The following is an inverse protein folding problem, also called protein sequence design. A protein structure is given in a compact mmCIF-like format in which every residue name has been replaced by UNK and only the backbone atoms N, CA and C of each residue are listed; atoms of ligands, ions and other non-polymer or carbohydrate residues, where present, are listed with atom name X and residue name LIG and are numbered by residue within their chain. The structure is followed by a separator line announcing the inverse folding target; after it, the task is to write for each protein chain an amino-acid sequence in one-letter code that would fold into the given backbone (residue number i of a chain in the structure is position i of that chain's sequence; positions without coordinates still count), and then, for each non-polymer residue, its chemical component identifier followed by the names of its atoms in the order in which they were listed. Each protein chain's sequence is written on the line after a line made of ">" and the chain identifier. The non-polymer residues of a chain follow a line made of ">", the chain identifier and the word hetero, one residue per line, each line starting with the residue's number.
data_IF_158974242601
#
_entry.id   IF_158974242601
#
_cell.length_a   1.000
_cell.length_b   1.000
_cell.length_c   1.000
_cell.angle_alpha   90.00
_cell.angle_beta   90.00
_cell.angle_gamma   90.00
#
_symmetry.space_group_name_H-M   'P 1'
#
loop_
_entity.id
_entity.type
_entity.pdbx_description
1 polymer ?
#
# COMPACT_ATOMS: atom_id res chain seq x y z
N UNK A 1 2.95 11.52 27.78
CA UNK A 1 3.60 12.30 26.56
C UNK A 1 2.80 13.06 25.47
N UNK A 2 3.32 13.29 24.55
CA UNK A 2 2.99 14.04 23.33
C UNK A 2 3.12 13.17 22.47
N UNK A 3 3.83 11.97 22.36
CA UNK A 3 4.27 11.36 21.59
C UNK A 3 3.09 10.03 21.46
N UNK A 4 2.63 9.72 22.16
CA UNK A 4 1.55 8.88 22.60
C UNK A 4 0.46 9.14 21.95
N UNK A 5 0.16 10.64 22.22
CA UNK A 5 -1.23 11.42 21.72
C UNK A 5 -0.83 11.42 20.11
N UNK A 6 0.08 11.78 19.97
CA UNK A 6 0.44 11.66 18.37
C UNK A 6 0.00 10.67 17.19
N UNK A 7 0.63 9.21 17.91
CA UNK A 7 0.27 8.05 17.41
C UNK A 7 -0.89 7.41 17.72
N UNK A 8 -1.41 7.48 18.86
CA UNK A 8 -3.18 7.27 18.97
C UNK A 8 -4.04 7.86 18.37
N UNK A 9 -3.91 8.93 18.02
CA UNK A 9 -5.42 9.99 17.34
C UNK A 9 -4.79 10.79 16.38
N UNK A 10 -3.40 11.14 15.87
CA UNK A 10 -2.97 11.85 14.77
C UNK A 10 -2.84 10.68 13.53
N UNK A 11 -1.41 10.05 13.95
CA UNK A 11 -1.40 8.97 12.61
C UNK A 11 -2.91 7.97 12.27
N UNK A 12 -3.63 8.00 13.05
CA UNK A 12 -4.69 7.39 12.35
C UNK A 12 -5.65 8.33 11.64
N UNK A 13 -5.76 9.36 11.50
CA UNK A 13 -6.58 10.29 11.18
C UNK A 13 -6.26 10.86 9.90
N UNK A 14 -4.46 10.54 9.67
CA UNK A 14 -3.37 10.78 8.78
C UNK A 14 -4.21 9.73 7.39
N UNK A 15 -3.79 8.58 7.94
CA UNK A 15 -4.20 7.78 7.28
C UNK A 15 -5.89 7.40 6.55
N UNK A 16 -7.08 7.74 7.64
CA UNK A 16 -8.01 7.84 7.27
C UNK A 16 -8.24 9.00 6.39
N UNK A 17 -7.80 10.06 6.26
CA UNK A 17 -7.85 11.27 5.60
C UNK A 17 -7.06 11.00 4.15
N UNK A 18 -6.24 9.98 4.16
CA UNK A 18 -5.57 9.76 2.65
C UNK A 18 -6.67 8.52 1.91
N UNK A 19 -7.30 7.46 3.04
CA UNK A 19 -8.36 6.74 2.64
C UNK A 19 -9.66 7.53 1.78
N UNK A 20 -9.81 8.48 2.62
CA UNK A 20 -11.28 9.23 2.07
C UNK A 20 -10.73 9.97 0.75
N UNK A 21 -9.73 10.76 0.81
CA UNK A 21 -9.25 10.99 -0.42
C UNK A 21 -9.15 9.93 -1.92
N UNK A 22 -8.79 8.87 -1.83
CA UNK A 22 -8.63 8.07 -2.84
C UNK A 22 -10.16 7.45 -3.14
N UNK A 23 -10.85 7.24 -2.43
CA UNK A 23 -12.63 6.86 -2.03
C UNK A 23 -13.00 7.95 -2.95
N UNK A 24 -13.14 8.93 -2.20
CA UNK A 24 -14.11 10.19 -3.24
C UNK A 24 -13.39 10.35 -4.59
N UNK A 25 -11.98 10.41 -5.09
CA UNK A 25 -11.85 10.44 -6.12
C UNK A 25 -11.54 9.00 -6.87
N UNK A 26 -11.97 7.93 -6.54
CA UNK A 26 -12.00 6.59 -7.15
C UNK A 26 -12.10 6.90 -8.49
N UNK A 27 -13.52 7.83 -9.19
CA UNK A 27 -14.05 8.03 -10.07
C UNK A 27 -13.42 8.83 -11.37
N UNK A 28 -12.68 9.55 -10.87
CA UNK A 28 -11.70 10.05 -11.55
C UNK A 28 -10.64 9.28 -11.37
N UNK A 29 -9.64 8.69 -11.12
CA UNK A 29 -8.80 7.83 -11.00
C UNK A 29 -9.12 6.81 -12.16
N UNK A 30 -10.02 6.29 -12.08
CA UNK A 30 -10.38 5.61 -12.59
C UNK A 30 -10.77 5.83 -14.77
N UNK A 31 -10.96 6.95 -14.29
CA UNK A 31 -11.10 7.87 -15.91
C UNK A 31 -10.38 8.32 -16.44
N UNK A 32 -8.93 8.40 -15.65
CA UNK A 32 -7.79 9.14 -16.35
C UNK A 32 -7.06 8.04 -16.66
N UNK A 33 -6.83 6.94 -15.40
CA UNK A 33 -6.11 5.58 -15.61
C UNK A 33 -6.63 4.66 -16.52
N UNK A 34 -8.21 4.91 -16.22
CA UNK A 34 -8.01 3.71 -17.44
C UNK A 34 -8.90 3.65 -19.36
N UNK A 35 -8.16 5.06 -19.58
CA UNK A 35 -8.06 5.48 -20.85
C UNK A 35 -6.19 5.56 -21.38
N UNK A 36 -5.52 5.59 -20.57
CA UNK A 36 -4.13 5.57 -20.58
C UNK A 36 -3.63 4.37 -20.74
N UNK A 37 -3.88 3.81 -22.18
CA UNK A 37 -2.90 2.62 -22.49
C UNK A 37 -1.79 2.64 -22.55
N UNK A 38 -0.88 1.82 -22.18
CA UNK A 38 0.77 1.86 -21.51
C UNK A 38 1.61 2.89 -22.27
N UNK A 39 1.54 4.10 -21.89
CA UNK A 39 2.68 4.73 -22.38
C UNK A 39 3.08 5.75 -21.66
N UNK A 40 3.03 5.37 -20.57
CA UNK A 40 4.29 6.06 -19.73
C UNK A 40 4.88 4.76 -18.41
N UNK A 41 6.05 4.38 -18.75
CA UNK A 41 6.96 3.78 -18.01
C UNK A 41 6.71 3.33 -16.16
N UNK A 42 5.96 2.53 -16.53
CA UNK A 42 6.47 1.37 -14.92
C UNK A 42 6.52 -0.03 -15.64
N UNK A 43 7.38 -0.49 -15.32
CA UNK A 43 7.41 -1.94 -15.53
C UNK A 43 6.68 -2.68 -14.58
N UNK A 44 5.26 -2.77 -14.71
CA UNK A 44 4.68 -4.22 -14.39
C UNK A 44 5.05 -5.33 -14.90
N UNK A 45 5.67 -6.15 -13.90
CA UNK A 45 6.32 -7.74 -13.64
C UNK A 45 5.32 -7.93 -14.93
N UNK A 46 6.87 -9.20 -15.34
CA UNK A 46 6.52 -10.41 -15.97
C UNK A 46 6.47 -11.24 -15.29
N UNK A 47 5.31 -11.99 -15.86
CA UNK A 47 4.59 -13.33 -15.81
C UNK A 47 3.32 -13.47 -17.06
N UNK A 48 3.83 -13.91 -17.94
CA UNK A 48 2.83 -14.28 -19.14
C UNK A 48 2.08 -15.47 -18.97
N UNK A 49 0.89 -14.95 -18.24
CA UNK A 49 -0.53 -15.57 -18.33
C UNK A 49 -0.74 -16.36 -19.67
N UNK A 50 -0.10 -17.27 -20.32
CA UNK A 50 -0.93 -17.83 -21.33
C UNK A 50 -1.91 -18.18 -20.83
N UNK A 51 -3.39 -17.54 -21.26
CA UNK A 51 -4.55 -17.97 -20.93
C UNK A 51 -5.13 -17.59 -22.62
N UNK A 52 -4.82 -18.95 -23.11
CA UNK A 52 -5.54 -19.48 -24.65
C UNK A 52 -6.86 -19.14 -24.47
N UNK A 53 -7.53 -17.99 -24.60
CA UNK A 53 -8.77 -17.75 -24.28
C UNK A 53 -9.77 -17.71 -26.14
N UNK A 54 -9.56 -19.02 -26.50
CA UNK A 54 -10.63 -19.31 -28.13
C UNK A 54 -11.56 -18.11 -28.03
N UNK A 55 -11.41 -17.16 -28.96
CA UNK A 55 -12.11 -15.46 -28.67
C UNK A 55 -13.97 -16.42 -30.19
N UNK A 56 -14.83 -16.72 -29.41
CA UNK A 56 -15.99 -16.29 -30.28
C UNK A 56 -16.72 -15.12 -29.16
N UNK A 57 -16.11 -13.70 -29.34
CA UNK A 57 -16.78 -12.80 -28.46
C UNK A 57 -16.82 -11.20 -29.32
N UNK A 58 -17.37 -10.40 -28.48
CA UNK A 58 -17.45 -9.20 -29.15
C UNK A 58 -16.11 -8.31 -29.43
N UNK A 59 -16.24 -7.66 -30.75
CA UNK A 59 -15.09 -6.63 -31.08
C UNK A 59 -13.89 -6.34 -30.21
N UNK A 60 -12.51 -6.87 -29.87
CA UNK A 60 -11.30 -7.15 -29.37
C UNK A 60 -11.08 -5.88 -28.44
N UNK A 61 -11.64 -4.82 -29.23
CA UNK A 61 -11.02 -3.39 -28.01
C UNK A 61 -12.08 -2.96 -27.47
N UNK A 62 -13.17 -3.64 -27.19
CA UNK A 62 -14.34 -2.81 -25.87
C UNK A 62 -13.80 -4.35 -24.80
N UNK A 63 -12.90 -5.20 -25.14
CA UNK A 63 -12.69 -5.96 -24.30
C UNK A 63 -11.30 -5.72 -23.62
N UNK A 64 -10.51 -5.58 -24.23
CA UNK A 64 -9.40 -4.38 -23.47
C UNK A 64 -9.53 -3.53 -23.13
N UNK A 65 -10.22 -2.55 -23.77
CA UNK A 65 -10.98 -1.28 -22.69
C UNK A 65 -11.73 -2.00 -21.05
N UNK A 66 -12.46 -2.68 -21.54
CA UNK A 66 -12.71 -3.11 -20.22
C UNK A 66 -11.60 -4.29 -19.44
N UNK A 67 -11.15 -4.71 -19.67
CA UNK A 67 -9.38 -5.62 -18.54
C UNK A 67 -8.88 -4.50 -18.19
N UNK A 68 -8.72 -3.21 -18.52
CA UNK A 68 -7.47 -2.29 -18.08
C UNK A 68 -8.57 -1.78 -17.31
N UNK A 69 -9.55 -1.03 -17.22
CA UNK A 69 -10.24 -0.22 -16.41
C UNK A 69 -10.87 -1.37 -14.86
N UNK A 70 -10.71 -2.92 -14.95
CA UNK A 70 -10.90 -3.42 -14.24
C UNK A 70 -9.66 -3.94 -13.40
N UNK A 71 -8.45 -3.41 -13.91
CA UNK A 71 -7.10 -3.81 -13.21
C UNK A 71 -7.06 -2.59 -12.28
N UNK A 72 -6.86 -1.16 -12.89
CA UNK A 72 -6.96 -0.05 -12.30
C UNK A 72 -7.79 0.09 -10.69
N UNK A 73 -9.47 -0.35 -11.13
CA UNK A 73 -10.52 -0.31 -9.85
C UNK A 73 -9.89 -1.81 -8.65
N UNK A 74 -9.42 -2.82 -9.42
CA UNK A 74 -9.09 -3.60 -8.26
C UNK A 74 -7.75 -3.16 -7.44
N UNK A 75 -6.85 -2.34 -8.42
CA UNK A 75 -5.95 -2.03 -7.17
C UNK A 75 -5.72 -0.84 -6.66
N UNK A 76 -6.97 0.09 -6.73
CA UNK A 76 -7.68 0.93 -6.32
C UNK A 76 -8.35 0.31 -4.76
N UNK A 77 -9.04 -0.57 -4.95
CA UNK A 77 -9.20 -1.32 -3.78
C UNK A 77 -8.72 -1.98 -2.54
N UNK A 78 -7.42 -2.52 -3.41
CA UNK A 78 -6.41 -3.15 -2.81
C UNK A 78 -5.71 -2.39 -1.84
N UNK A 79 -4.87 -1.05 -2.17
CA UNK A 79 -5.05 -0.01 -1.64
C UNK A 79 -5.41 0.82 -0.47
N UNK A 80 -6.85 0.96 -1.13
CA UNK A 80 -7.86 1.13 0.31
C UNK A 80 -7.48 0.09 1.42
N UNK A 81 -7.87 -0.93 0.90
CA UNK A 81 -7.69 -2.12 1.64
C UNK A 81 -6.18 -2.40 2.97
N UNK A 82 -5.29 -1.98 2.43
CA UNK A 82 -4.17 -2.28 2.76
C UNK A 82 -4.13 -0.89 3.69
N UNK A 83 -4.30 0.20 3.17
CA UNK A 83 -4.38 1.64 4.24
C UNK A 83 -5.34 1.04 5.70
N UNK A 84 -6.46 0.25 5.02
CA UNK A 84 -7.20 0.13 6.44
C UNK A 84 -6.71 -0.97 7.15
N UNK A 85 -6.11 -1.74 7.04
CA UNK A 85 -5.44 -2.62 7.67
C UNK A 85 -4.17 -2.20 8.28
N UNK A 86 -3.46 -1.08 7.60
CA UNK A 86 -2.07 -0.19 8.40
C UNK A 86 -3.00 0.32 9.24
N UNK A 87 -3.58 1.31 9.50
CA UNK A 87 -4.67 1.93 10.23
C UNK A 87 -5.31 1.03 11.62
N UNK A 88 -5.85 -0.09 11.39
CA UNK A 88 -6.22 -0.93 12.43
C UNK A 88 -4.79 -1.69 12.77
N UNK A 89 -3.56 -1.96 12.24
CA UNK A 89 -2.61 -2.41 13.06
C UNK A 89 -1.93 -1.26 14.03
N UNK A 90 -1.76 0.10 13.72
CA UNK A 90 -1.94 1.32 14.29
C UNK A 90 -2.50 1.22 15.43
N UNK A 91 -3.59 1.44 15.47
CA UNK A 91 -4.80 1.87 16.66
C UNK A 91 -4.78 0.75 17.61
N UNK A 92 -4.52 -1.02 17.04
CA UNK A 92 -4.40 -2.11 17.90
C UNK A 92 -3.10 -2.43 18.51
N UNK A 93 -2.59 -1.53 18.42
CA UNK A 93 -0.63 -2.15 18.94
C UNK A 93 -0.01 -2.95 18.45
N UNK A 94 -0.58 -3.29 17.12
CA UNK A 94 0.28 -4.49 16.98
C UNK A 94 1.60 -4.43 16.67
N UNK A 95 2.56 -5.24 16.59
CA UNK A 95 4.03 -5.74 16.49
C UNK A 95 4.56 -4.79 14.66
N UNK A 96 5.18 -4.64 14.82
CA UNK A 96 6.02 -3.50 13.28
C UNK A 96 6.40 -4.97 12.67
N UNK A 97 6.04 -5.04 11.39
CA UNK A 97 6.20 -5.76 10.78
C UNK A 97 7.03 -5.63 9.74
N UNK A 98 7.71 -6.60 9.30
CA UNK A 98 8.76 -6.02 7.95
C UNK A 98 8.66 -5.80 6.62
N UNK A 99 9.34 -5.06 6.02
CA UNK A 99 9.20 -4.25 4.78
C UNK A 99 8.87 -4.92 3.58
N UNK A 100 8.46 -5.42 2.86
CA UNK A 100 7.96 -6.17 1.68
C UNK A 100 8.23 -5.19 0.42
N UNK A 101 9.38 -3.96 0.18
CA UNK A 101 9.66 -3.41 -0.40
C UNK A 101 11.21 -3.85 -1.68
N UNK A 102 11.28 -3.67 -2.64
CA UNK A 102 11.77 -3.74 -3.71
C UNK A 102 13.33 -2.84 -3.33
N UNK A 103 13.13 -1.61 -2.91
CA UNK A 103 14.09 -0.59 -2.39
C UNK A 103 15.19 -0.91 -1.67
N UNK A 104 16.28 -0.55 -1.68
CA UNK A 104 17.58 -0.86 -0.99
C UNK A 104 17.30 -0.36 0.37
N UNK A 105 16.36 0.83 0.63
CA UNK A 105 16.06 1.10 2.25
C UNK A 105 15.01 0.38 3.01
N UNK A 106 14.36 -0.63 2.19
CA UNK A 106 13.87 -1.34 2.86
C UNK A 106 14.42 -2.40 3.65
N UNK A 107 16.01 -2.64 2.94
CA UNK A 107 16.76 -3.57 3.87
C UNK A 107 17.36 -2.74 5.20
N UNK A 108 17.95 -1.55 5.20
CA UNK A 108 18.06 -0.68 6.61
C UNK A 108 17.25 -0.67 7.44
N UNK A 109 15.68 -0.42 6.95
CA UNK A 109 14.30 -0.68 7.87
C UNK A 109 14.78 -2.35 8.31
N UNK A 110 14.61 -3.28 8.26
CA UNK A 110 14.37 -4.79 8.42
C UNK A 110 15.36 -5.00 9.65
N UNK A 111 16.67 -4.53 8.96
CA UNK A 111 17.67 -4.90 9.77
C UNK A 111 17.23 -4.20 11.42
N UNK A 112 17.09 -3.11 11.38
CA UNK A 112 16.89 -2.27 12.54
C UNK A 112 15.72 -3.03 13.61
N UNK A 113 15.01 -3.30 12.60
CA UNK A 113 13.83 -4.43 13.31
C UNK A 113 14.11 -5.52 13.99
N UNK A 114 14.91 -5.67 13.32
CA UNK A 114 15.79 -7.77 13.45
C UNK A 114 16.51 -7.22 14.97
N UNK A 115 17.53 -6.23 14.53
CA UNK A 115 18.65 -5.69 15.52
C UNK A 115 17.95 -6.01 17.09
N UNK A 116 16.33 -5.01 16.96
CA UNK A 116 16.10 -4.25 18.30
C UNK A 116 15.27 -5.74 18.72
N UNK A 117 14.25 -6.45 17.72
CA UNK A 117 14.16 -8.25 18.45
C UNK A 117 14.95 -8.90 19.17
N UNK A 118 16.82 -8.63 18.16
CA UNK A 118 17.31 -9.52 18.82
C UNK A 118 17.66 -8.94 20.01
N UNK A 119 17.67 -7.65 20.79
CA UNK A 119 18.08 -6.98 22.06
C UNK A 119 17.39 -7.38 22.95
N UNK A 120 16.23 -8.15 22.98
CA UNK A 120 15.25 -8.92 23.95
C UNK A 120 14.41 -7.30 24.44
N UNK A 121 14.09 -6.99 23.33
CA UNK A 121 12.99 -6.06 23.47
C UNK A 121 11.62 -6.80 22.58
N UNK A 122 10.88 -7.21 23.64
CA UNK A 122 9.77 -8.57 22.54
C UNK A 122 8.88 -7.06 21.52
N UNK A 123 8.46 -8.37 20.78
CA UNK A 123 7.58 -7.88 19.59
C UNK A 123 7.97 -5.96 19.08
N UNK A 124 8.64 -5.39 18.81
CA UNK A 124 8.52 -3.68 18.37
C UNK A 124 7.49 -3.44 17.66
N UNK A 125 6.51 -3.06 18.83
CA UNK A 125 4.85 -2.15 18.59
C UNK A 125 5.02 -0.53 18.44
N UNK A 126 3.89 -0.32 17.83
CA UNK A 126 3.77 1.20 17.92
C UNK A 126 3.95 1.78 18.70
N UNK A 127 3.32 1.56 19.80
CA UNK A 127 3.26 2.40 21.28
C UNK A 127 4.95 1.83 21.83
N UNK A 128 5.68 0.87 21.68
CA UNK A 128 7.07 0.42 22.18
C UNK A 128 8.23 0.59 21.56
N UNK A 129 7.92 1.70 20.11
CA UNK A 129 9.22 2.10 20.04
C UNK A 129 9.25 3.78 20.06
N UNK A 130 10.33 4.33 19.84
CA UNK A 130 10.75 6.02 19.42
C UNK A 130 9.98 6.18 18.82
N UNK A 131 9.08 7.78 19.29
CA UNK A 131 8.18 8.27 18.01
C UNK A 131 8.44 8.57 16.60
N UNK A 132 9.70 9.14 16.89
CA UNK A 132 10.00 8.99 15.59
C UNK A 132 10.35 8.29 14.56
N UNK A 133 10.27 6.86 14.84
CA UNK A 133 10.52 5.65 14.12
C UNK A 133 8.94 5.21 13.85
N UNK A 134 7.92 5.47 14.35
CA UNK A 134 6.92 5.12 14.62
C UNK A 134 6.19 6.16 13.57
N UNK A 135 6.63 6.97 13.82
CA UNK A 135 6.13 8.53 12.31
C UNK A 135 6.40 8.36 11.51
N UNK A 136 8.08 7.84 10.85
CA UNK A 136 8.64 7.30 9.77
C UNK A 136 7.93 6.76 9.25
N UNK A 137 8.19 5.37 9.96
CA UNK A 137 7.57 3.83 9.76
C UNK A 137 6.26 3.84 9.06
N UNK A 138 5.49 4.52 9.69
CA UNK A 138 4.46 4.74 9.32
C UNK A 138 4.35 5.20 7.59
N UNK A 139 4.47 6.10 7.31
CA UNK A 139 4.97 6.94 5.48
C UNK A 139 5.63 6.10 5.49
N UNK A 140 6.45 5.51 5.56
CA UNK A 140 7.29 4.17 4.61
C UNK A 140 6.54 3.08 4.59
N UNK A 141 5.68 2.69 5.28
CA UNK A 141 4.62 1.57 5.07
C UNK A 141 3.72 2.22 3.50
N UNK A 142 3.09 3.37 4.17
CA UNK A 142 1.95 3.97 3.05
C UNK A 142 2.74 4.03 1.86
N UNK A 143 4.23 4.52 1.50
CA UNK A 143 4.36 4.21 0.23
C UNK A 143 4.72 2.81 -0.27
N UNK A 144 4.88 2.09 0.76
CA UNK A 144 4.92 0.46 0.02
C UNK A 144 4.18 0.08 -0.51
N UNK A 145 2.35 0.56 0.28
CA UNK A 145 1.09 0.05 -0.30
C UNK A 145 1.30 1.12 -1.58
N UNK A 146 1.53 2.44 -1.78
CA UNK A 146 1.82 2.47 -3.40
C UNK A 146 2.48 2.14 -4.25
N UNK A 147 3.51 1.26 -4.05
CA UNK A 147 4.66 0.49 -4.73
C UNK A 147 4.17 -0.81 -5.38
N UNK A 148 2.86 -1.06 -5.27
CA UNK A 148 1.98 -2.43 -5.51
C UNK A 148 1.81 -2.32 -7.12
#
# INVERSE_FOLDING_TARGET
>A
SFAYVTVKDRLPVIITRVVDHLARDKDKIIKEYGEVGPSSSVPLRGHLFKLDVRVDGPPCHLFVNTMIRLDAREELKTVIGQLSELKNELQTNKPLVELKSRRRDAYQWNTFLEDQRKAGHQELRWFGTVWLYAECYMYRRMRQIFEL
#
